data_IF_702809667801
#
_entry.id   IF_702809667801
#
_cell.length_a   1.000
_cell.length_b   1.000
_cell.length_c   1.000
_cell.angle_alpha   90.00
_cell.angle_beta   90.00
_cell.angle_gamma   90.00
#
_symmetry.space_group_name_H-M   'P 1'
#
loop_
_entity.id
_entity.type
_entity.pdbx_description
1 polymer ?
#
# COMPACT_ATOMS: atom_id res chain seq x y z
N UNK A 1 -22.98 17.15 4.44
CA UNK A 1 -22.40 16.69 4.26
C UNK A 1 -23.11 15.78 2.93
N UNK A 2 -23.94 14.82 3.79
CA UNK A 2 -24.60 13.67 3.06
C UNK A 2 -25.36 13.80 1.70
N UNK A 3 -25.25 15.15 1.59
CA UNK A 3 -26.16 15.69 0.37
C UNK A 3 -25.12 16.05 -0.50
N UNK A 4 -23.70 16.45 -0.50
CA UNK A 4 -22.57 16.59 -1.09
C UNK A 4 -22.48 15.61 -2.40
N UNK A 5 -22.29 14.39 -1.38
CA UNK A 5 -21.65 13.19 -2.08
C UNK A 5 -23.20 12.09 -1.96
N UNK A 6 -23.35 11.74 -3.09
CA UNK A 6 -24.56 10.93 -3.23
C UNK A 6 -24.55 9.55 -2.65
N UNK A 7 -24.99 9.41 -0.96
CA UNK A 7 -24.63 8.31 -0.18
C UNK A 7 -25.82 7.13 -0.71
N UNK A 8 -26.79 7.72 -1.32
CA UNK A 8 -27.81 6.89 -1.26
C UNK A 8 -27.46 6.48 -2.89
N UNK A 9 -26.40 6.28 -3.16
CA UNK A 9 -26.30 5.60 -4.76
C UNK A 9 -24.99 4.59 -4.56
N UNK A 10 -24.66 4.63 -3.51
CA UNK A 10 -22.92 3.92 -2.98
C UNK A 10 -23.72 2.91 -2.09
N UNK A 11 -23.69 1.23 -2.73
CA UNK A 11 -24.09 0.62 -2.17
C UNK A 11 -23.00 -0.30 -1.51
N UNK A 12 -21.82 0.07 -1.51
CA UNK A 12 -20.60 -0.80 -0.71
C UNK A 12 -19.83 0.18 0.38
N UNK A 13 -20.96 1.15 0.81
CA UNK A 13 -20.44 2.32 1.79
C UNK A 13 -21.26 1.79 3.04
N UNK A 14 -20.62 1.93 4.53
CA UNK A 14 -21.50 1.26 5.28
C UNK A 14 -22.38 2.03 6.05
N UNK A 15 -22.91 2.09 6.96
CA UNK A 15 -23.81 3.52 7.88
C UNK A 15 -22.51 3.96 8.96
N UNK A 16 -22.95 4.94 9.65
CA UNK A 16 -21.73 5.09 10.84
C UNK A 16 -21.90 4.18 12.08
N UNK A 17 -20.80 3.33 12.06
CA UNK A 17 -20.85 2.34 12.82
C UNK A 17 -19.42 3.05 14.19
N UNK A 18 -20.00 2.85 15.29
CA UNK A 18 -19.36 2.59 16.48
C UNK A 18 -18.55 1.70 16.72
N UNK A 19 -17.16 1.58 16.75
CA UNK A 19 -16.46 0.20 16.07
C UNK A 19 -16.75 -0.71 17.67
N UNK A 20 -16.52 -0.11 19.09
CA UNK A 20 -16.64 -0.51 20.21
C UNK A 20 -17.85 -1.30 20.48
N UNK A 21 -19.47 -0.92 20.03
CA UNK A 21 -20.37 -1.18 20.46
C UNK A 21 -20.50 -2.30 19.32
N UNK A 22 -20.20 -2.09 18.01
CA UNK A 22 -20.04 -2.76 16.84
C UNK A 22 -19.60 -4.34 17.38
N UNK A 23 -18.23 -4.49 17.77
CA UNK A 23 -17.94 -5.51 18.12
C UNK A 23 -17.91 -5.71 19.53
N UNK A 24 -18.52 -5.27 20.27
CA UNK A 24 -19.01 -5.46 21.65
C UNK A 24 -20.32 -6.66 21.55
N UNK A 25 -21.26 -5.67 20.88
CA UNK A 25 -21.88 -7.26 19.97
C UNK A 25 -21.78 -8.18 19.63
N UNK A 26 -20.88 -8.16 18.28
CA UNK A 26 -20.39 -9.33 17.83
C UNK A 26 -19.81 -10.47 18.54
N UNK A 27 -18.87 -10.02 19.82
CA UNK A 27 -18.57 -10.91 20.44
C UNK A 27 -19.40 -11.44 21.63
N UNK A 28 -20.38 -10.90 21.88
CA UNK A 28 -21.67 -11.64 22.61
C UNK A 28 -22.29 -13.18 21.65
N UNK A 29 -22.16 -12.39 20.10
CA UNK A 29 -22.78 -13.57 19.39
C UNK A 29 -21.85 -14.78 18.86
N UNK A 30 -20.73 -14.80 19.37
CA UNK A 30 -19.53 -15.52 18.98
C UNK A 30 -19.47 -16.56 19.90
N UNK A 31 -19.90 -16.98 20.88
CA UNK A 31 -20.27 -18.51 21.58
C UNK A 31 -21.07 -19.41 21.03
N UNK A 32 -22.02 -18.72 20.08
CA UNK A 32 -23.11 -19.39 19.21
C UNK A 32 -22.09 -19.93 18.25
N UNK A 33 -21.20 -19.03 17.42
CA UNK A 33 -20.82 -19.59 16.22
C UNK A 33 -19.56 -20.54 16.51
N UNK A 34 -18.75 -20.56 17.72
CA UNK A 34 -17.48 -21.25 18.19
C UNK A 34 -18.24 -22.65 18.66
N UNK A 35 -19.68 -22.64 18.61
CA UNK A 35 -20.34 -23.75 19.01
C UNK A 35 -20.76 -24.70 17.13
N UNK A 36 -20.94 -24.07 16.49
CA UNK A 36 -21.38 -24.03 14.64
C UNK A 36 -19.64 -24.44 14.27
N UNK A 37 -18.56 -23.63 14.46
CA UNK A 37 -17.45 -24.01 13.69
C UNK A 37 -16.59 -24.77 14.27
N UNK A 38 -16.68 -25.47 15.73
CA UNK A 38 -15.86 -26.01 15.75
C UNK A 38 -15.93 -27.63 15.20
N UNK A 39 -16.92 -27.46 14.35
CA UNK A 39 -16.84 -28.45 12.96
C UNK A 39 -15.55 -28.58 11.68
N UNK A 40 -14.21 -29.06 12.57
CA UNK A 40 -12.84 -29.09 11.70
C UNK A 40 -12.63 -28.12 10.11
N UNK A 41 -12.17 -26.53 10.53
CA UNK A 41 -11.60 -25.84 10.14
C UNK A 41 -9.86 -26.50 9.71
N UNK A 42 -9.55 -27.94 9.67
CA UNK A 42 -8.04 -27.94 9.31
C UNK A 42 -7.61 -27.39 8.01
N UNK A 43 -6.35 -26.61 8.02
CA UNK A 43 -5.42 -26.33 7.21
C UNK A 43 -5.95 -26.87 5.96
N UNK A 44 -6.40 -26.05 4.91
CA UNK A 44 -6.24 -26.63 3.34
C UNK A 44 -5.39 -26.34 2.95
N UNK A 45 -4.50 -27.25 3.25
CA UNK A 45 -2.98 -27.32 2.29
C UNK A 45 -2.43 -28.73 2.62
N UNK A 46 -3.59 -29.56 2.51
CA UNK A 46 -3.00 -30.89 1.60
C UNK A 46 -3.76 -31.81 0.16
N UNK A 47 -3.36 -31.64 -0.76
CA UNK A 47 -3.73 -32.17 -2.09
C UNK A 47 -4.90 -33.55 -1.75
N UNK A 48 -6.10 -33.02 -2.13
CA UNK A 48 -7.26 -33.80 -2.56
C UNK A 48 -7.21 -34.73 -3.63
N UNK A 49 -6.15 -35.76 -2.76
CA UNK A 49 -6.36 -36.98 -3.58
C UNK A 49 -6.45 -38.31 -2.99
N UNK A 50 -6.53 -38.20 -1.75
CA UNK A 50 -7.35 -39.06 -0.61
C UNK A 50 -8.83 -39.59 -0.69
N UNK A 51 -9.14 -40.64 -1.64
CA UNK A 51 -10.83 -40.97 -2.02
C UNK A 51 -11.93 -41.10 -0.51
N UNK A 52 -10.99 -41.34 0.67
CA UNK A 52 -11.99 -41.33 1.58
C UNK A 52 -12.26 -39.99 2.39
N UNK A 53 -11.49 -39.42 2.29
CA UNK A 53 -11.80 -37.86 2.50
C UNK A 53 -13.03 -37.19 1.44
N UNK A 54 -13.17 -37.27 0.42
CA UNK A 54 -14.10 -37.23 -0.87
C UNK A 54 -15.34 -37.80 -0.26
N UNK A 55 -15.08 -39.31 0.13
CA UNK A 55 -16.74 -39.88 0.60
C UNK A 55 -16.88 -39.40 1.91
N UNK A 56 -16.33 -38.69 2.75
CA UNK A 56 -16.48 -38.00 4.11
C UNK A 56 -17.41 -36.78 4.01
N UNK A 57 -16.50 -35.95 2.70
CA UNK A 57 -17.39 -34.68 2.41
C UNK A 57 -18.41 -34.44 1.83
N UNK A 58 -18.84 -35.63 0.51
CA UNK A 58 -20.09 -35.95 0.16
C UNK A 58 -21.47 -36.24 0.86
N UNK A 59 -20.91 -37.18 1.80
CA UNK A 59 -21.70 -37.88 2.92
C UNK A 59 -22.54 -38.71 2.30
N UNK A 60 -21.85 -39.65 1.79
CA UNK A 60 -22.05 -41.03 0.59
C UNK A 60 -21.80 -42.09 1.54
N UNK A 61 -22.48 -43.20 1.80
CA UNK A 61 -22.21 -44.69 2.06
C UNK A 61 -22.10 -45.06 0.53
N UNK A 62 -20.80 -44.81 0.02
CA UNK A 62 -19.89 -45.96 -1.27
C UNK A 62 -19.73 -46.80 -0.57
N UNK A 63 -19.71 -48.14 -0.87
CA UNK A 63 -18.21 -49.21 -0.73
C UNK A 63 -17.10 -48.38 -1.72
N UNK A 64 -15.94 -49.36 -1.31
CA UNK A 64 -14.39 -49.23 -2.54
C UNK A 64 -14.59 -49.67 -3.28
N UNK A 65 -15.43 -50.37 -3.79
CA UNK A 65 -15.66 -51.07 -5.28
C UNK A 65 -16.27 -50.67 -6.03
N UNK A 66 -17.64 -49.60 -5.64
CA UNK A 66 -18.63 -48.40 -5.98
C UNK A 66 -17.90 -47.30 -6.45
N UNK A 67 -17.04 -46.77 -5.49
CA UNK A 67 -16.57 -45.69 -5.43
C UNK A 67 -15.06 -45.54 -6.97
N UNK A 68 -14.21 -46.92 -6.82
CA UNK A 68 -13.61 -47.44 -7.99
C UNK A 68 -14.05 -47.10 -9.15
N UNK A 69 -15.15 -47.93 -8.95
CA UNK A 69 -16.24 -47.65 -10.29
C UNK A 69 -16.57 -46.19 -10.85
N UNK A 70 -16.62 -45.78 -9.78
CA UNK A 70 -17.39 -44.10 -9.98
C UNK A 70 -15.83 -43.22 -10.60
N UNK A 71 -15.02 -43.48 -10.13
CA UNK A 71 -13.53 -43.16 -10.66
C UNK A 71 -12.77 -43.70 -11.87
N UNK A 72 -13.17 -44.34 -12.09
CA UNK A 72 -12.78 -45.27 -13.41
C UNK A 72 -14.39 -44.97 -14.56
N UNK A 73 -15.11 -44.91 -14.32
CA UNK A 73 -16.50 -44.17 -15.24
C UNK A 73 -16.38 -42.80 -15.41
N UNK A 74 -16.28 -42.07 -14.23
CA UNK A 74 -16.17 -40.26 -14.43
C UNK A 74 -14.97 -39.41 -14.24
N UNK A 75 -14.11 -40.52 -15.03
CA UNK A 75 -12.61 -39.72 -15.47
C UNK A 75 -12.95 -38.74 -16.23
N UNK A 76 -12.14 -37.55 -16.06
CA UNK A 76 -12.04 -36.51 -17.17
C UNK A 76 -11.71 -37.02 -18.31
N UNK A 77 -11.13 -37.77 -18.38
CA UNK A 77 -10.07 -38.66 -20.13
C UNK A 77 -11.25 -39.48 -20.45
N UNK A 78 -12.29 -39.47 -19.94
CA UNK A 78 -13.53 -40.45 -20.68
C UNK A 78 -14.48 -39.72 -21.51
N UNK A 79 -14.40 -38.11 -20.85
CA UNK A 79 -15.53 -37.39 -21.53
C UNK A 79 -15.19 -36.43 -22.82
N UNK A 80 -15.48 -37.41 -23.94
CA UNK A 80 -14.80 -37.31 -25.45
C UNK A 80 -16.00 -37.02 -26.08
N UNK A 81 -16.03 -36.28 -27.03
CA UNK A 81 -17.44 -36.22 -27.74
C UNK A 81 -17.06 -36.85 -29.20
N UNK A 82 -17.64 -37.45 -30.53
CA UNK A 82 -17.16 -37.63 -31.51
C UNK A 82 -16.63 -36.41 -32.48
N UNK A 83 -15.49 -36.18 -32.96
CA UNK A 83 -15.10 -34.82 -33.66
C UNK A 83 -14.33 -33.99 -32.34
N UNK A 84 -14.32 -34.08 -31.27
CA UNK A 84 -13.12 -33.53 -30.74
C UNK A 84 -12.31 -33.22 -31.23
N UNK A 85 -11.42 -32.28 -31.36
CA UNK A 85 -9.90 -31.74 -31.77
C UNK A 85 -9.13 -31.94 -30.76
N UNK A 86 -7.68 -32.32 -30.84
CA UNK A 86 -6.94 -32.68 -30.02
C UNK A 86 -6.58 -31.35 -28.96
N UNK A 87 -6.33 -32.12 -28.13
CA UNK A 87 -6.41 -31.13 -26.12
C UNK A 87 -4.58 -30.95 -26.72
N UNK A 88 -4.55 -29.54 -27.27
CA UNK A 88 -3.21 -28.40 -27.29
C UNK A 88 -3.19 -28.49 -26.15
N UNK A 89 -1.66 -28.58 -25.69
CA UNK A 89 -1.19 -28.33 -24.38
C UNK A 89 -0.83 -27.18 -24.70
N UNK A 90 -1.30 -26.18 -24.36
CA UNK A 90 -1.18 -24.63 -24.54
C UNK A 90 0.12 -23.87 -23.53
N UNK A 91 0.76 -24.92 -22.48
CA UNK A 91 1.67 -24.70 -22.16
C UNK A 91 3.24 -24.10 -23.10
N UNK A 92 3.19 -24.29 -24.32
CA UNK A 92 4.18 -23.95 -25.54
C UNK A 92 3.97 -22.80 -25.69
N UNK A 93 2.67 -22.19 -26.15
CA UNK A 93 2.64 -21.06 -26.72
C UNK A 93 3.16 -19.34 -26.13
N UNK A 94 4.56 -20.03 -25.77
CA UNK A 94 5.31 -18.49 -25.47
C UNK A 94 5.08 -17.18 -26.45
N UNK A 95 4.73 -16.12 -25.91
CA UNK A 95 4.26 -15.49 -26.67
C UNK A 95 5.47 -14.68 -27.99
N UNK A 96 5.84 -14.94 -28.41
CA UNK A 96 6.52 -14.61 -29.64
C UNK A 96 7.98 -15.80 -29.48
N UNK A 97 8.40 -15.99 -30.50
CA UNK A 97 10.07 -16.74 -30.35
C UNK A 97 10.29 -15.09 -30.33
N UNK A 98 11.07 -14.92 -29.13
CA UNK A 98 11.91 -13.81 -28.61
C UNK A 98 13.21 -13.73 -29.78
N UNK A 99 13.53 -13.13 -30.58
CA UNK A 99 15.12 -12.57 -31.06
C UNK A 99 16.44 -12.89 -29.63
N UNK A 100 16.00 -13.28 -28.90
CA UNK A 100 17.17 -13.62 -27.25
C UNK A 100 16.33 -14.55 -26.56
N UNK A 101 16.22 -15.83 -27.38
CA UNK A 101 16.11 -17.07 -26.85
C UNK A 101 17.49 -17.42 -25.89
N UNK A 102 16.87 -17.28 -24.39
CA UNK A 102 18.69 -17.59 -23.86
C UNK A 102 18.85 -18.87 -23.65
N UNK A 103 19.46 -19.27 -24.63
CA UNK A 103 20.45 -20.62 -24.73
C UNK A 103 21.73 -20.77 -23.14
N UNK A 104 21.23 -21.78 -22.54
CA UNK A 104 22.19 -22.00 -21.64
C UNK A 104 23.15 -21.98 -22.03
N UNK A 105 23.61 -21.13 -21.12
CA UNK A 105 25.41 -21.25 -21.09
C UNK A 105 25.85 -22.49 -20.67
N UNK A 106 27.16 -22.63 -21.41
CA UNK A 106 27.82 -23.74 -20.85
C UNK A 106 28.89 -23.80 -19.83
N UNK A 107 28.91 -24.81 -19.42
CA UNK A 107 29.61 -24.72 -17.86
C UNK A 107 31.24 -24.07 -18.26
N UNK A 108 31.53 -24.37 -19.39
CA UNK A 108 32.84 -24.26 -19.99
C UNK A 108 32.80 -22.77 -20.37
N UNK A 109 31.65 -21.90 -20.23
CA UNK A 109 31.96 -20.05 -20.51
C UNK A 109 31.57 -19.80 -19.41
N UNK A 110 31.39 -19.79 -17.92
CA UNK A 110 31.05 -19.70 -16.53
C UNK A 110 32.60 -18.99 -16.21
N UNK A 111 33.43 -19.14 -16.37
CA UNK A 111 34.57 -18.68 -16.31
C UNK A 111 34.98 -17.47 -16.05
N UNK A 112 34.49 -16.96 -18.02
CA UNK A 112 35.01 -15.41 -18.41
C UNK A 112 34.14 -15.00 -17.76
N UNK A 113 34.38 -13.45 -17.51
CA UNK A 113 33.96 -12.47 -16.55
C UNK A 113 32.86 -11.77 -17.17
N UNK A 114 32.47 -11.95 -18.44
CA UNK A 114 31.59 -11.56 -19.30
C UNK A 114 30.35 -12.10 -19.05
N UNK A 115 30.69 -13.36 -19.13
CA UNK A 115 29.46 -14.59 -18.70
C UNK A 115 29.34 -14.22 -16.95
N UNK A 116 29.59 -14.25 -16.54
CA UNK A 116 29.65 -13.86 -15.07
C UNK A 116 28.72 -12.99 -15.08
N UNK A 117 28.82 -11.92 -15.93
CA UNK A 117 28.09 -10.62 -15.79
C UNK A 117 27.13 -10.72 -16.38
N UNK A 118 26.65 -11.58 -17.27
CA UNK A 118 25.59 -11.79 -18.05
C UNK A 118 24.79 -12.86 -17.17
N UNK A 119 25.27 -13.46 -16.66
CA UNK A 119 24.71 -14.89 -15.89
C UNK A 119 23.89 -13.70 -14.44
N UNK A 120 24.58 -12.92 -14.06
CA UNK A 120 23.91 -12.17 -12.34
C UNK A 120 22.62 -11.11 -13.44
N UNK A 121 23.18 -10.84 -14.26
CA UNK A 121 21.58 -10.16 -15.12
C UNK A 121 20.44 -10.80 -15.49
N UNK A 122 20.87 -12.50 -15.84
CA UNK A 122 19.70 -13.29 -16.37
C UNK A 122 18.94 -13.59 -15.29
N UNK A 123 19.94 -13.88 -13.60
CA UNK A 123 18.99 -14.14 -12.88
C UNK A 123 17.99 -13.07 -12.07
N UNK A 124 19.18 -11.67 -12.27
CA UNK A 124 17.82 -10.40 -11.54
C UNK A 124 16.80 -10.55 -13.00
N UNK A 125 16.95 -10.50 -14.07
CA UNK A 125 16.22 -10.56 -15.30
C UNK A 125 14.70 -11.56 -14.95
N UNK A 126 15.00 -12.65 -14.27
CA UNK A 126 13.71 -13.92 -13.52
C UNK A 126 13.05 -13.01 -12.68
N UNK A 127 14.39 -12.46 -11.45
CA UNK A 127 13.48 -11.45 -10.61
C UNK A 127 12.99 -10.12 -11.24
N UNK A 128 13.63 -9.78 -11.92
CA UNK A 128 12.61 -8.41 -12.41
C UNK A 128 11.80 -8.48 -13.59
N UNK A 129 11.52 -9.45 -13.82
CA UNK A 129 10.38 -10.43 -15.06
C UNK A 129 9.22 -10.01 -14.30
N UNK A 130 9.12 -10.36 -13.26
CA UNK A 130 7.69 -10.63 -12.20
C UNK A 130 7.29 -9.17 -11.50
N UNK A 131 8.90 -8.27 -11.53
CA UNK A 131 8.67 -6.87 -10.98
C UNK A 131 7.50 -5.85 -12.04
N UNK A 132 7.93 -6.04 -12.90
CA UNK A 132 7.16 -5.39 -14.19
C UNK A 132 5.37 -5.38 -13.71
N UNK A 133 5.07 -5.99 -12.78
CA UNK A 133 3.37 -6.11 -12.99
C UNK A 133 3.16 -6.20 -11.16
N UNK A 134 4.51 -6.05 -10.38
CA UNK A 134 4.16 -5.51 -8.95
C UNK A 134 3.78 -4.13 -8.61
N UNK A 135 2.75 -3.55 -8.91
CA UNK A 135 1.95 -2.55 -8.29
C UNK A 135 2.24 -2.35 -6.59
N UNK A 136 2.42 -3.51 -6.15
CA UNK A 136 2.37 -3.44 -4.73
C UNK A 136 3.61 -4.36 -4.25
N UNK A 137 4.54 -3.35 -3.46
CA UNK A 137 5.55 -3.75 -2.45
C UNK A 137 5.09 -4.35 -1.54
N UNK A 138 5.56 -5.91 -0.46
CA UNK A 138 4.97 -6.45 0.20
C UNK A 138 6.32 -6.28 1.60
N UNK A 139 5.95 -5.05 2.06
CA UNK A 139 7.33 -5.36 3.14
C UNK A 139 7.43 -6.50 4.09
N UNK A 140 8.64 -7.44 3.63
CA UNK A 140 8.80 -8.36 4.92
C UNK A 140 9.96 -7.53 6.34
N UNK A 141 8.56 -7.87 7.50
CA UNK A 141 8.48 -7.19 8.64
C UNK A 141 9.60 -8.00 9.65
N UNK A 142 10.86 -7.45 10.03
CA UNK A 142 11.42 -8.36 11.01
C UNK A 142 10.07 -8.43 12.58
N UNK A 143 9.44 -9.25 12.16
CA UNK A 143 8.24 -9.58 13.63
C UNK A 143 8.81 -9.92 14.41
N UNK A 144 8.55 -9.45 15.74
CA UNK A 144 8.92 -9.68 16.91
C UNK A 144 8.20 -11.07 17.58
N UNK A 145 8.57 -11.95 17.84
CA UNK A 145 8.47 -13.13 18.34
C UNK A 145 7.32 -13.58 19.22
N UNK A 146 7.54 -12.68 20.74
CA UNK A 146 6.88 -12.88 22.03
C UNK A 146 5.54 -12.58 21.33
N UNK A 147 4.31 -13.44 21.60
CA UNK A 147 2.73 -12.99 21.48
C UNK A 147 1.87 -12.43 22.73
N UNK A 148 1.50 -11.44 22.52
CA UNK A 148 0.76 -10.77 23.98
C UNK A 148 -0.64 -10.32 23.91
N UNK A 149 -1.24 -10.77 22.38
CA UNK A 149 -2.29 -10.63 21.66
C UNK A 149 -3.36 -11.75 21.26
N UNK A 150 -4.67 -11.83 22.70
CA UNK A 150 -5.42 -12.41 22.86
C UNK A 150 -6.26 -12.72 21.53
N UNK A 151 -6.29 -13.73 20.72
CA UNK A 151 -7.25 -13.97 19.69
C UNK A 151 -8.76 -13.70 20.38
N UNK A 152 -9.73 -13.06 19.20
CA UNK A 152 -10.87 -12.54 19.44
C UNK A 152 -10.98 -11.51 20.21
N UNK A 153 -10.21 -10.78 21.72
CA UNK A 153 -10.50 -9.96 22.12
C UNK A 153 -9.80 -8.18 21.70
N UNK A 154 -8.88 -8.52 20.39
CA UNK A 154 -8.19 -7.23 19.85
C UNK A 154 -8.95 -7.30 18.12
N UNK A 155 -9.03 -6.00 17.97
CA UNK A 155 -9.50 -5.71 16.87
C UNK A 155 -8.62 -5.09 15.99
N UNK A 156 -8.65 -5.48 14.53
CA UNK A 156 -7.59 -5.18 13.60
C UNK A 156 -8.22 -4.77 12.48
N UNK A 157 -7.81 -2.97 12.19
CA UNK A 157 -8.35 -2.16 11.85
C UNK A 157 -7.69 -2.35 10.03
N UNK A 158 -8.06 -2.49 9.10
CA UNK A 158 -7.55 -2.04 7.32
C UNK A 158 -7.77 -0.54 6.93
N UNK A 159 -6.62 0.06 6.98
CA UNK A 159 -6.86 1.57 6.49
C UNK A 159 -5.71 1.20 5.11
N UNK A 160 -6.94 2.09 4.24
CA UNK A 160 -6.18 2.42 2.87
C UNK A 160 -5.60 3.55 2.59
N UNK A 161 -4.48 4.40 2.26
CA UNK A 161 -4.29 5.32 2.10
C UNK A 161 -3.64 5.58 0.59
N UNK A 162 -4.37 6.81 0.21
CA UNK A 162 -3.70 7.27 -1.44
C UNK A 162 -3.10 8.26 -1.57
N UNK A 163 -2.66 8.52 -2.48
CA UNK A 163 -1.53 9.33 -2.93
C UNK A 163 -2.03 10.74 -2.89
N UNK A 164 -1.26 11.47 -2.55
CA UNK A 164 -1.17 12.94 -2.34
C UNK A 164 -2.70 13.81 -3.65
N UNK A 165 -3.27 14.32 -3.21
CA UNK A 165 -4.48 14.98 -4.36
C UNK A 165 -3.23 16.55 -4.61
N UNK A 166 -3.50 16.34 -6.23
CA UNK A 166 -2.57 17.58 -6.61
C UNK A 166 -4.05 18.50 -7.14
N UNK A 167 -4.10 19.04 -6.24
CA UNK A 167 -5.40 20.40 -7.08
C UNK A 167 -4.37 21.33 -7.88
N UNK A 168 -5.50 21.00 -9.31
CA UNK A 168 -4.64 22.35 -10.07
C UNK A 168 -6.18 23.25 -10.60
N UNK A 169 -6.28 24.40 -10.35
CA UNK A 169 -7.18 25.17 -11.34
C UNK A 169 -7.84 25.12 -12.30
N UNK A 170 -8.92 24.94 -13.09
CA UNK A 170 -9.04 24.57 -14.18
C UNK A 170 -9.27 23.61 -14.49
N UNK A 171 -8.00 22.35 -13.91
CA UNK A 171 -7.85 20.92 -14.74
C UNK A 171 -8.82 20.07 -13.69
N UNK A 172 -10.03 19.56 -14.22
CA UNK A 172 -10.58 17.95 -13.95
C UNK A 172 -9.30 17.07 -14.14
N UNK A 173 -9.53 16.62 -13.14
CA UNK A 173 -8.43 15.24 -12.61
C UNK A 173 -9.45 13.77 -12.90
N UNK A 174 -9.09 13.27 -14.28
CA UNK A 174 -10.10 12.73 -14.57
C UNK A 174 -9.40 11.00 -14.57
N UNK A 175 -8.62 11.17 -13.51
CA UNK A 175 -7.88 9.48 -13.25
C UNK A 175 -8.17 9.17 -11.80
N UNK A 176 -8.61 8.00 -11.48
CA UNK A 176 -8.80 7.89 -9.93
C UNK A 176 -8.01 7.98 -9.19
N UNK A 177 -8.15 8.10 -8.11
CA UNK A 177 -7.34 7.93 -7.04
C UNK A 177 -6.37 6.79 -6.86
N UNK A 178 -5.15 6.63 -6.62
CA UNK A 178 -4.25 5.38 -6.62
C UNK A 178 -3.96 5.35 -5.08
N UNK A 179 -4.26 3.58 -4.13
CA UNK A 179 -4.11 3.39 -3.64
C UNK A 179 -2.48 3.76 -3.29
N UNK A 180 -1.79 3.88 -2.11
CA UNK A 180 -0.21 4.25 -2.27
C UNK A 180 0.21 2.91 -0.74
N UNK A 181 -0.64 3.05 -0.01
CA UNK A 181 -0.16 2.28 1.08
C UNK A 181 -1.49 1.51 1.53
N UNK A 182 -1.54 0.17 1.76
CA UNK A 182 -2.58 -0.39 2.79
C UNK A 182 -1.70 -0.95 4.20
N UNK A 183 -2.39 -0.53 5.28
CA UNK A 183 -1.74 -0.85 6.42
C UNK A 183 -2.82 -1.70 7.67
N UNK A 184 -2.83 -2.54 8.22
CA UNK A 184 -3.44 -2.69 9.45
C UNK A 184 -3.18 -2.27 10.85
N UNK A 185 -3.83 -1.32 11.43
CA UNK A 185 -3.55 -0.83 12.76
C UNK A 185 -4.51 -2.02 14.15
N UNK A 186 -3.85 -1.74 15.38
CA UNK A 186 -4.83 -2.55 16.37
C UNK A 186 -6.12 -1.38 17.16
N UNK A 187 -7.09 -1.67 17.26
CA UNK A 187 -8.37 -1.08 18.02
C UNK A 187 -7.84 -0.10 19.22
N UNK A 188 -6.90 -1.01 19.66
CA UNK A 188 -6.30 -0.35 21.16
C UNK A 188 -5.61 1.02 20.92
N UNK A 189 -4.76 1.01 19.70
CA UNK A 189 -3.48 2.37 19.12
C UNK A 189 -4.38 3.74 18.98
N UNK A 190 -3.54 4.58 19.34
CA UNK A 190 -3.91 6.03 19.41
C UNK A 190 -3.97 6.09 17.61
N UNK A 191 -4.73 7.62 17.22
CA UNK A 191 -4.77 7.40 15.67
C UNK A 191 -3.30 8.23 15.51
N UNK A 192 -2.85 8.95 16.40
CA UNK A 192 -0.92 9.23 16.04
C UNK A 192 -0.35 8.17 15.86
N UNK A 193 -0.64 7.09 16.01
CA UNK A 193 0.12 6.02 15.36
C UNK A 193 0.12 5.49 14.00
N UNK A 194 -1.06 6.44 13.68
CA UNK A 194 -1.41 5.60 12.00
C UNK A 194 -0.73 6.98 11.73
N UNK A 195 -0.57 8.28 11.97
CA UNK A 195 0.06 9.17 11.28
C UNK A 195 1.45 9.13 11.25
N UNK A 196 1.92 8.62 12.33
CA UNK A 196 3.31 8.51 12.04
C UNK A 196 3.78 7.28 11.27
N UNK A 197 2.80 6.40 10.82
CA UNK A 197 3.56 5.34 10.13
C UNK A 197 3.39 5.44 8.84
N UNK A 198 2.38 6.43 8.22
CA UNK A 198 2.26 7.27 7.09
C UNK A 198 3.59 7.49 5.99
N UNK A 199 3.61 7.00 5.23
CA UNK A 199 5.05 7.21 4.34
C UNK A 199 4.53 8.23 2.96
N UNK A 200 4.96 9.20 3.04
CA UNK A 200 4.58 10.10 2.30
C UNK A 200 5.63 10.71 1.72
N UNK A 201 5.76 11.03 0.43
CA UNK A 201 7.09 11.88 -0.73
C UNK A 201 7.54 13.12 -0.47
N UNK A 202 5.89 13.73 0.00
CA UNK A 202 6.38 15.10 1.09
C UNK A 202 7.27 15.05 2.04
N UNK A 203 6.96 13.83 2.95
CA UNK A 203 7.79 13.93 4.14
C UNK A 203 9.01 13.61 3.92
N UNK A 204 9.81 13.02 3.01
CA UNK A 204 10.92 12.44 2.70
C UNK A 204 11.78 13.82 1.96
N UNK A 205 10.85 14.71 1.57
CA UNK A 205 11.83 16.15 0.76
C UNK A 205 12.33 16.87 1.57
N UNK A 206 13.78 17.09 1.38
CA UNK A 206 14.50 17.99 1.87
C UNK A 206 13.78 19.41 2.01
N UNK A 207 13.25 20.20 2.73
CA UNK A 207 13.09 21.64 2.09
C UNK A 207 14.17 22.60 2.56
N UNK A 208 13.94 23.34 1.49
CA UNK A 208 15.27 24.58 1.33
C UNK A 208 15.77 24.56 -0.19
N UNK A 209 16.30 25.44 -0.86
CA UNK A 209 17.07 25.88 -1.88
C UNK A 209 18.85 25.75 -1.62
N UNK A 210 19.45 24.82 -2.28
CA UNK A 210 20.80 24.39 -1.72
C UNK A 210 21.79 25.11 -3.28
N UNK A 211 21.36 25.26 -3.80
CA UNK A 211 22.50 25.72 -5.32
C UNK A 211 23.46 25.97 -5.11
N UNK A 212 23.87 26.91 -4.01
CA UNK A 212 25.11 27.89 -3.51
C UNK A 212 26.12 26.83 -2.64
N UNK A 213 25.38 25.28 -1.82
CA UNK A 213 25.97 24.71 -1.28
C UNK A 213 25.24 23.29 -1.24
N UNK A 214 25.72 22.21 -2.62
CA UNK A 214 25.56 21.38 -2.81
C UNK A 214 26.07 20.11 -1.79
N UNK A 215 26.69 20.41 -1.71
CA UNK A 215 26.91 19.25 -0.55
C UNK A 215 26.97 19.12 0.89
N UNK A 216 26.26 19.85 1.22
CA UNK A 216 25.27 20.34 2.17
C UNK A 216 24.74 19.01 2.90
N UNK A 217 25.03 18.20 4.45
CA UNK A 217 24.35 17.20 4.74
C UNK A 217 22.99 17.71 5.25
N UNK A 218 21.69 16.29 4.03
CA UNK A 218 20.49 17.15 4.17
C UNK A 218 20.33 16.06 5.79
N UNK A 219 20.62 16.92 6.78
CA UNK A 219 19.85 15.57 7.85
C UNK A 219 18.15 15.50 7.98
N UNK A 220 17.89 16.66 7.97
CA UNK A 220 16.36 17.70 8.08
C UNK A 220 15.53 17.39 7.16
N UNK A 221 14.17 16.58 7.51
CA UNK A 221 13.37 15.79 6.43
C UNK A 221 12.23 17.26 6.70
N UNK A 222 11.30 17.07 5.76
CA UNK A 222 10.20 18.04 5.93
C UNK A 222 9.35 17.65 7.21
N UNK A 223 9.30 16.03 7.44
CA UNK A 223 8.44 15.62 8.18
C UNK A 223 9.27 16.18 10.25
N UNK A 224 10.08 16.45 9.96
CA UNK A 224 11.38 17.29 11.47
C UNK A 224 10.63 18.37 11.37
N UNK A 225 9.98 19.29 10.37
CA UNK A 225 9.99 20.80 10.57
C UNK A 225 8.84 21.18 10.61
N UNK A 226 7.98 20.55 9.44
CA UNK A 226 6.52 20.54 9.48
C UNK A 226 5.79 19.35 10.02
N UNK A 227 5.34 19.14 11.30
CA UNK A 227 4.76 18.49 12.60
C UNK A 227 3.71 18.70 12.52
N UNK A 228 2.96 19.38 11.95
CA UNK A 228 1.67 19.79 12.08
C UNK A 228 0.49 19.32 11.08
N UNK A 229 -0.48 18.45 10.98
CA UNK A 229 -1.34 17.82 10.56
C UNK A 229 -2.46 17.58 11.49
N UNK A 230 -3.93 16.85 11.04
CA UNK A 230 -4.88 16.62 10.99
C UNK A 230 -5.41 15.39 10.01
N UNK A 231 -6.24 14.60 10.75
CA UNK A 231 -6.92 13.79 10.09
C UNK A 231 -8.59 13.87 10.37
N UNK A 232 -9.57 14.12 9.45
CA UNK A 232 -10.90 14.17 9.33
C UNK A 232 -11.57 13.05 9.46
N UNK A 233 -12.18 12.64 10.22
CA UNK A 233 -13.58 11.67 10.40
C UNK A 233 -14.82 11.85 10.80
N UNK A 234 -15.38 11.96 9.88
CA UNK A 234 -17.01 12.03 9.96
C UNK A 234 -16.99 13.88 9.96
N UNK A 235 -17.21 13.91 11.24
CA UNK A 235 -17.20 15.64 11.65
C UNK A 235 -16.85 16.17 12.97
N UNK A 236 -15.51 15.44 12.90
CA UNK A 236 -14.08 15.39 13.79
C UNK A 236 -12.89 15.48 13.37
N UNK A 237 -12.25 16.79 13.79
CA UNK A 237 -10.79 17.25 13.10
C UNK A 237 -10.09 16.33 14.33
N UNK A 238 -9.26 15.07 14.37
CA UNK A 238 -8.31 14.97 15.01
C UNK A 238 -7.00 15.66 14.58
N UNK A 239 -6.61 16.65 15.07
CA UNK A 239 -5.12 17.43 15.03
C UNK A 239 -4.32 16.83 16.20
N UNK A 240 -3.36 16.58 15.53
CA UNK A 240 -1.89 16.82 16.16
C UNK A 240 -1.33 17.81 17.33
N UNK A 241 -1.53 17.76 18.46
CA UNK A 241 -0.84 18.78 19.41
C UNK A 241 -0.12 18.46 20.45
N UNK A 242 0.83 17.13 19.95
CA UNK A 242 1.55 16.54 20.46
C UNK A 242 2.44 17.49 20.48
N UNK A 243 3.26 18.54 19.95
CA UNK A 243 4.18 19.74 19.77
C UNK A 243 3.65 20.81 19.84
N UNK A 244 3.61 21.64 21.40
CA UNK A 244 2.87 22.93 21.05
C UNK A 244 3.14 23.77 19.66
N UNK A 245 4.56 23.55 19.55
CA UNK A 245 4.57 24.49 18.05
C UNK A 245 3.63 23.86 17.07
N UNK A 246 3.19 22.81 17.05
CA UNK A 246 2.05 22.86 16.04
C UNK A 246 1.12 23.71 15.91
N UNK A 247 0.55 24.38 14.37
CA UNK A 247 -0.46 25.17 14.50
C UNK A 247 -1.71 24.50 13.86
N UNK A 248 -3.18 24.32 14.48
CA UNK A 248 -3.72 23.91 14.14
C UNK A 248 -4.67 24.12 12.69
N UNK A 249 -4.40 23.58 11.68
CA UNK A 249 -4.62 23.96 10.36
C UNK A 249 -6.53 24.00 10.05
N UNK A 250 -6.97 23.25 10.80
CA UNK A 250 -8.55 23.27 10.98
C UNK A 250 -9.05 24.41 11.50
N UNK A 251 -9.01 25.20 12.13
CA UNK A 251 -9.36 26.50 12.30
C UNK A 251 -9.87 27.21 11.19
N UNK A 252 -9.09 26.91 10.32
CA UNK A 252 -9.65 28.28 9.03
C UNK A 252 -10.76 27.62 8.25
N UNK A 253 -10.38 25.79 8.48
CA UNK A 253 -11.98 25.29 8.01
C UNK A 253 -12.87 25.35 8.42
N UNK A 254 -12.97 24.96 9.54
CA UNK A 254 -14.13 25.33 10.63
C UNK A 254 -14.72 26.38 10.62
N UNK A 255 -13.90 28.07 10.31
CA UNK A 255 -14.56 29.09 10.03
C UNK A 255 -14.48 29.16 8.93
N UNK A 256 -14.20 28.65 7.77
CA UNK A 256 -14.95 28.66 6.58
C UNK A 256 -16.05 28.29 6.69
N UNK A 257 -16.49 26.81 7.31
CA UNK A 257 -17.56 26.18 7.24
C UNK A 257 -18.89 26.52 8.15
N UNK A 258 -18.55 27.51 9.59
CA UNK A 258 -19.31 27.99 9.82
C UNK A 258 -20.13 29.14 8.74
N UNK A 259 -19.30 29.91 8.41
CA UNK A 259 -19.89 30.99 7.24
C UNK A 259 -21.09 30.10 6.35
N UNK A 260 -20.98 28.68 6.12
CA UNK A 260 -21.52 28.40 5.45
C UNK A 260 -22.58 27.42 5.69
N UNK A 261 -22.85 27.16 6.77
CA UNK A 261 -23.93 26.67 7.55
C UNK A 261 -23.03 24.87 7.24
N UNK A 262 -21.89 24.53 7.34
CA UNK A 262 -21.51 23.82 7.69
C UNK A 262 -20.85 23.47 8.90
N UNK A 263 -21.51 22.44 9.52
CA UNK A 263 -20.81 22.18 10.92
C UNK A 263 -22.57 21.90 11.80
N UNK A 264 -22.02 21.81 12.99
CA UNK A 264 -20.60 22.41 13.76
C UNK A 264 -20.08 21.08 13.46
N UNK A 265 -18.49 21.20 13.28
CA UNK A 265 -17.35 20.59 13.62
C UNK A 265 -16.39 20.49 14.87
N UNK A 266 -16.27 19.27 15.38
CA UNK A 266 -15.82 18.85 16.43
C UNK A 266 -13.96 18.78 16.41
N UNK A 267 -13.61 19.43 17.57
CA UNK A 267 -12.03 18.98 17.55
C UNK A 267 -11.74 18.03 18.37
N UNK A 268 -10.84 17.02 18.12
CA UNK A 268 -9.95 16.47 19.57
C UNK A 268 -8.27 16.19 19.31
N UNK A 269 -7.84 15.43 20.07
CA UNK A 269 -6.36 15.60 20.07
C UNK A 269 -5.76 13.74 19.25
N UNK A 270 -5.36 13.82 18.02
CA UNK A 270 -5.20 12.58 17.86
C UNK A 270 -4.76 11.37 18.97
N UNK A 271 -3.81 11.72 19.78
CA UNK A 271 -2.94 11.20 20.18
C UNK A 271 -3.67 10.55 21.76
N UNK A 272 -5.27 10.91 22.02
CA UNK A 272 -5.80 10.83 23.08
C UNK A 272 -6.63 9.93 22.72
N UNK A 273 -7.17 9.92 21.05
CA UNK A 273 -8.09 9.03 20.59
C UNK A 273 -8.01 7.68 20.25
N UNK A 274 -8.29 6.52 20.86
CA UNK A 274 -8.41 5.64 20.23
C UNK A 274 -8.78 4.85 19.02
N UNK A 275 -8.30 3.72 18.24
CA UNK A 275 -8.96 3.17 17.27
C UNK A 275 -10.44 2.77 16.87
N UNK A 276 -10.75 2.07 18.84
CA UNK A 276 -11.66 1.72 18.92
C UNK A 276 -12.73 2.43 19.33
N UNK A 277 -12.99 3.64 19.68
CA UNK A 277 -13.71 4.29 20.11
C UNK A 277 -13.76 5.70 19.02
N UNK A 278 -14.18 5.17 17.85
CA UNK A 278 -14.02 6.26 16.80
C UNK A 278 -15.57 5.48 15.72
N UNK A 279 -16.43 6.24 15.23
CA UNK A 279 -17.35 6.10 14.79
C UNK A 279 -17.11 6.52 13.40
N UNK A 280 -17.11 5.46 12.62
CA UNK A 280 -16.77 6.02 11.14
C UNK A 280 -17.57 4.88 10.42
N UNK A 281 -17.54 4.94 9.02
CA UNK A 281 -18.03 4.53 7.72
C UNK A 281 -16.98 3.47 6.98
N UNK A 282 -17.24 2.50 6.63
CA UNK A 282 -16.43 1.40 6.14
C UNK A 282 -16.60 1.57 4.68
N UNK A 283 -15.56 1.76 3.64
CA UNK A 283 -15.69 2.04 2.34
C UNK A 283 -15.65 3.92 2.06
N UNK A 284 -15.81 4.78 3.01
CA UNK A 284 -16.34 5.56 3.34
C UNK A 284 -14.35 6.55 2.75
N UNK A 285 -14.78 7.58 2.15
CA UNK A 285 -13.42 8.48 2.08
C UNK A 285 -12.91 9.28 3.08
N UNK A 286 -11.72 9.10 4.01
CA UNK A 286 -11.27 10.24 4.54
C UNK A 286 -10.33 11.13 4.42
N UNK A 287 -10.02 12.15 5.35
CA UNK A 287 -9.04 13.65 4.64
C UNK A 287 -7.57 13.08 6.00
N UNK A 288 -6.36 13.45 5.80
CA UNK A 288 -5.42 13.25 5.92
C UNK A 288 -4.82 14.56 5.93
N UNK A 289 -4.52 15.86 6.30
CA UNK A 289 -3.59 16.43 5.24
C UNK A 289 -2.62 16.82 6.71
N UNK A 290 -1.83 17.02 5.74
CA UNK A 290 -0.32 17.51 6.42
C UNK A 290 0.79 18.02 5.99
N UNK A 291 1.85 18.95 6.47
CA UNK A 291 2.12 19.72 5.87
C UNK A 291 1.43 21.46 5.30
N UNK A 292 0.54 21.74 5.36
CA UNK A 292 -0.25 22.68 5.06
C UNK A 292 -1.23 22.52 3.23
N UNK A 293 -0.19 21.32 2.68
CA UNK A 293 -1.05 21.58 1.32
C UNK A 293 -0.81 19.75 1.08
N UNK A 294 -0.13 19.14 1.48
CA UNK A 294 -0.27 17.98 1.20
C UNK A 294 -1.46 16.97 1.72
N UNK A 295 -2.83 16.99 0.81
CA UNK A 295 -3.84 15.94 1.30
C UNK A 295 -3.92 14.52 0.47
N UNK A 296 -3.93 13.91 2.30
CA UNK A 296 -4.77 12.30 1.19
C UNK A 296 -5.79 11.43 1.38
N UNK A 297 -6.47 10.95 0.76
CA UNK A 297 -7.47 10.36 1.09
C UNK A 297 -7.28 9.31 1.92
N UNK A 298 -7.59 8.88 2.88
CA UNK A 298 -7.77 7.52 3.63
C UNK A 298 -9.00 6.90 3.55
N UNK A 299 -9.05 5.77 3.49
CA UNK A 299 -10.24 4.66 4.08
C UNK A 299 -10.32 3.57 4.57
N UNK A 300 -11.54 3.07 5.56
CA UNK A 300 -11.51 2.05 6.18
C UNK A 300 -12.23 1.10 5.53
N UNK A 301 -11.14 -0.08 4.84
CA UNK A 301 -11.58 -0.83 4.27
C UNK A 301 -12.68 -2.02 5.27
N UNK A 302 -11.83 -2.66 6.07
CA UNK A 302 -12.38 -3.62 6.65
C UNK A 302 -11.93 -3.60 8.32
N UNK A 303 -12.53 -4.32 8.63
CA UNK A 303 -12.68 -4.47 10.43
C UNK A 303 -13.05 -5.61 11.02
N UNK A 304 -12.20 -6.01 11.68
CA UNK A 304 -12.28 -7.77 11.89
C UNK A 304 -11.47 -7.90 13.05
N UNK A 305 -11.98 -9.04 14.18
CA UNK A 305 -10.97 -9.69 15.42
C UNK A 305 -9.71 -10.54 14.83
N UNK A 306 -8.82 -9.87 15.80
CA UNK A 306 -8.08 -10.94 15.67
C UNK A 306 -8.24 -12.27 15.70
N UNK A 307 -7.64 -12.51 14.79
CA UNK A 307 -7.78 -14.26 14.25
C UNK A 307 -5.85 -14.76 14.83
N UNK A 308 -5.68 -16.14 14.97
CA UNK A 308 -4.62 -16.98 15.21
C UNK A 308 -4.11 -17.14 14.17
N UNK A 309 -4.38 -16.67 12.52
CA UNK A 309 -3.09 -16.85 11.31
C UNK A 309 -2.53 -14.89 11.52
N UNK A 310 -3.01 -14.04 12.19
CA UNK A 310 -2.32 -12.75 12.31
C UNK A 310 -1.60 -12.48 13.91
N UNK A 311 -0.69 -11.94 13.14
CA UNK A 311 0.38 -11.35 14.09
C UNK A 311 -0.01 -11.29 15.67
N UNK A 312 0.21 -12.31 16.48
CA UNK A 312 0.07 -12.27 17.85
C UNK A 312 0.57 -10.80 18.68
N UNK A 313 1.63 -10.21 18.17
CA UNK A 313 2.54 -9.51 18.77
C UNK A 313 2.48 -8.19 18.89
N UNK A 314 1.72 -7.23 19.76
CA UNK A 314 1.36 -5.75 19.25
C UNK A 314 2.14 -5.10 18.66
N UNK A 315 3.68 -5.23 19.01
CA UNK A 315 4.52 -4.36 19.08
C UNK A 315 4.90 -5.02 17.47
N UNK A 316 4.69 -5.54 16.35
CA UNK A 316 4.26 -5.34 14.77
C UNK A 316 3.18 -4.80 14.48
N UNK A 317 2.03 -3.98 15.33
CA UNK A 317 1.07 -3.46 14.38
C UNK A 317 1.73 -1.56 15.25
N UNK A 318 1.71 -0.99 14.13
CA UNK A 318 0.81 -0.96 13.32
C UNK A 318 1.59 -1.76 11.45
N UNK A 319 0.80 -2.76 11.00
CA UNK A 319 1.93 -3.38 10.29
C UNK A 319 1.38 -2.97 8.65
N UNK A 320 2.67 -2.39 7.63
CA UNK A 320 2.90 -1.94 6.33
C UNK A 320 2.03 -3.53 5.70
N UNK A 321 1.03 -3.34 5.33
CA UNK A 321 0.43 -4.89 4.49
C UNK A 321 0.82 -4.68 3.19
N UNK A 322 0.59 -3.46 2.58
CA UNK A 322 1.48 -3.07 0.96
C UNK A 322 1.43 -1.47 0.57
N UNK A 323 2.97 -1.39 -0.27
CA UNK A 323 2.87 0.27 -0.27
C UNK A 323 2.47 -0.46 -2.44
N UNK A 324 2.34 0.97 -2.59
CA UNK A 324 3.01 1.07 -4.13
C UNK A 324 4.21 1.47 -4.54
N UNK A 325 4.49 0.69 -5.64
CA UNK A 325 5.56 1.12 -6.16
C UNK A 325 6.09 2.69 -7.19
N UNK A 326 6.60 3.41 -6.24
CA UNK A 326 6.74 4.95 -6.91
C UNK A 326 8.08 4.23 -8.32
N UNK A 327 7.47 5.21 -9.50
CA UNK A 327 8.02 4.75 -10.79
C UNK A 327 9.50 5.80 -10.51
N UNK A 328 10.75 5.11 -10.96
CA UNK A 328 11.75 5.69 -10.64
C UNK A 328 12.15 6.86 -11.50
N UNK A 329 12.31 8.13 -11.20
CA UNK A 329 12.50 9.10 -12.14
C UNK A 329 14.23 9.34 -12.68
N UNK A 330 14.08 9.12 -13.81
CA UNK A 330 16.02 8.80 -14.32
C UNK A 330 16.55 10.84 -14.57
N UNK A 331 17.50 10.92 -14.69
CA UNK A 331 17.94 12.02 -15.12
C UNK A 331 17.67 12.02 -16.41
N UNK A 332 17.40 13.67 -16.75
CA UNK A 332 17.65 14.12 -18.26
C UNK A 332 18.18 14.57 -18.87
N UNK A 333 19.29 14.44 -18.37
CA UNK A 333 21.05 14.56 -19.07
C UNK A 333 20.99 13.24 -19.66
N UNK A 334 21.74 12.33 -18.76
CA UNK A 334 22.32 10.97 -19.16
C UNK A 334 21.27 9.65 -19.41
N UNK A 335 20.19 9.76 -19.05
CA UNK A 335 18.60 8.89 -19.16
C UNK A 335 19.16 7.71 -17.84
N UNK A 336 20.45 7.32 -17.40
CA UNK A 336 21.30 6.50 -17.09
C UNK A 336 20.68 6.20 -15.67
N UNK A 337 20.98 7.13 -14.69
CA UNK A 337 20.92 7.27 -13.63
C UNK A 337 19.67 7.63 -12.66
N UNK A 338 18.93 7.26 -11.41
CA UNK A 338 18.23 8.23 -10.69
C UNK A 338 18.37 9.45 -10.55
N UNK A 339 17.28 10.65 -11.11
CA UNK A 339 17.02 11.65 -10.33
C UNK A 339 17.63 11.86 -9.03
N UNK A 340 18.41 12.68 -7.82
CA UNK A 340 18.54 13.10 -7.13
C UNK A 340 18.39 14.23 -6.92
N UNK A 341 18.25 15.30 -7.89
CA UNK A 341 18.49 16.25 -7.78
C UNK A 341 17.37 17.33 -8.90
N UNK A 342 16.57 18.22 -8.67
CA UNK A 342 15.52 18.97 -9.33
C UNK A 342 15.97 20.42 -9.51
N UNK A 343 16.53 20.63 -10.79
CA UNK A 343 16.47 22.11 -11.09
C UNK A 343 15.55 23.33 -11.54
N UNK A 344 14.87 24.24 -10.45
CA UNK A 344 14.09 24.98 -11.15
C UNK A 344 14.79 26.50 -11.83
N UNK A 345 14.13 27.29 -12.42
CA UNK A 345 14.54 28.65 -13.33
C UNK A 345 16.15 28.30 -13.82
N UNK A 346 16.31 27.30 -14.31
CA UNK A 346 17.83 26.73 -14.70
C UNK A 346 17.95 27.32 -16.31
N UNK A 347 18.09 28.22 -16.85
CA UNK A 347 17.94 28.81 -18.44
C UNK A 347 18.71 27.99 -19.07
N UNK A 348 20.10 27.48 -18.62
CA UNK A 348 20.86 26.35 -19.80
C UNK A 348 20.50 25.30 -19.64
N UNK A 349 18.79 24.85 -19.31
CA UNK A 349 18.28 23.73 -19.83
C UNK A 349 17.04 23.77 -20.94
N UNK A 350 16.53 22.97 -21.11
CA UNK A 350 15.18 23.02 -22.41
C UNK A 350 14.36 22.85 -21.77
N UNK A 351 14.52 22.05 -20.44
CA UNK A 351 12.87 22.01 -19.60
C UNK A 351 13.22 22.65 -18.33
N UNK A 352 11.93 23.28 -17.88
CA UNK A 352 12.06 23.69 -16.55
C UNK A 352 10.65 23.07 -15.26
N UNK A 353 10.65 22.04 -14.96
CA UNK A 353 11.57 21.52 -13.89
C UNK A 353 12.52 20.33 -14.52
N UNK A 354 14.07 20.63 -14.43
CA UNK A 354 15.03 19.76 -14.69
C UNK A 354 15.05 18.77 -13.74
N UNK A 355 15.55 17.29 -14.41
CA UNK A 355 15.56 16.34 -13.06
C UNK A 355 16.88 16.02 -13.61
N UNK A 356 18.27 15.89 -12.14
CA UNK A 356 19.43 15.33 -12.99
C UNK A 356 20.17 14.26 -11.31
N UNK A 357 20.69 13.39 -12.01
CA UNK A 357 21.38 12.33 -10.99
C UNK A 357 22.78 13.55 -10.55
N UNK A 358 23.37 13.19 -9.71
CA UNK A 358 24.35 13.58 -8.66
C UNK A 358 26.02 13.88 -9.57
N UNK A 359 26.04 13.11 -10.78
CA UNK A 359 27.25 13.10 -11.39
C UNK A 359 27.06 14.50 -12.15
N UNK A 360 26.08 14.14 -13.02
CA UNK A 360 25.28 15.39 -14.19
C UNK A 360 25.42 16.53 -13.21
N UNK A 361 24.57 16.53 -12.38
CA UNK A 361 23.85 17.85 -11.90
C UNK A 361 25.26 18.78 -11.14
N UNK A 362 26.12 18.03 -10.76
CA UNK A 362 27.70 18.97 -10.39
C UNK A 362 28.65 19.03 -11.68
N UNK A 363 28.78 17.91 -13.16
CA UNK A 363 29.72 18.50 -13.81
C UNK A 363 28.43 19.83 -14.65
N UNK A 364 27.31 19.66 -14.82
CA UNK A 364 26.85 20.57 -15.86
C UNK A 364 26.47 21.95 -15.14
N UNK A 365 26.43 22.19 -13.71
CA UNK A 365 26.18 23.29 -12.89
C UNK A 365 27.43 24.15 -12.04
N UNK A 366 28.22 23.12 -11.74
CA UNK A 366 29.40 23.61 -11.21
C UNK A 366 31.03 23.94 -11.98
N UNK A 367 31.87 24.76 -12.04
CA UNK A 367 33.07 24.17 -12.54
C UNK A 367 34.06 24.58 -11.17
N UNK A 368 34.68 24.24 -10.56
CA UNK A 368 35.74 24.06 -9.29
C UNK A 368 34.48 24.32 -8.40
N UNK A 369 33.39 23.61 -8.01
CA UNK A 369 32.78 23.95 -6.94
C UNK A 369 32.09 25.44 -6.90
N UNK A 370 32.28 26.35 -8.13
CA UNK A 370 31.76 27.86 -8.13
C UNK A 370 30.24 27.26 -8.99
N UNK A 371 29.10 27.51 -8.67
CA UNK A 371 27.94 27.70 -9.28
C UNK A 371 28.07 28.73 -10.65
N UNK A 372 27.46 28.12 -11.52
CA UNK A 372 27.32 28.51 -13.12
C UNK A 372 25.94 29.18 -13.86
N UNK A 373 25.42 29.80 -13.64
CA UNK A 373 24.43 30.55 -13.77
C UNK A 373 23.42 30.83 -13.01
N UNK A 374 21.87 31.12 -13.43
CA UNK A 374 20.78 31.34 -12.34
C UNK A 374 20.58 29.87 -12.63
N UNK A 375 19.94 29.40 -11.07
CA UNK A 375 19.10 28.38 -10.81
C UNK A 375 18.69 28.04 -9.39
N UNK A 376 17.83 27.23 -9.14
CA UNK A 376 17.69 27.08 -7.95
C UNK A 376 17.53 25.76 -8.19
N UNK A 377 18.33 24.66 -6.72
CA UNK A 377 18.14 23.30 -6.97
C UNK A 377 17.60 22.84 -5.65
N UNK A 378 17.20 21.65 -5.64
CA UNK A 378 16.34 20.99 -4.85
C UNK A 378 16.41 19.40 -4.33
N UNK A 379 17.27 18.79 -3.60
CA UNK A 379 17.02 17.48 -3.59
C UNK A 379 15.85 16.75 -3.79
N UNK A 380 16.00 15.89 -4.69
CA UNK A 380 15.31 14.43 -4.83
C UNK A 380 15.40 13.15 -4.53
N UNK A 381 14.32 12.57 -3.37
CA UNK A 381 14.14 11.70 -3.04
C UNK A 381 13.49 10.57 -3.41
#
# INVERSE_FOLDING_TARGET
MNSVYDYGQRTWVTEVICLKDYFSKFVKVLPDLEASVTGKTGRWKEKVENPAKIKKLMNVKLSEDEFTILSESCNLNKLTVPNEPPIVDVSCIKRRPGLFDKSNISDSAKELETMKHLQKRILNAEAVSHLKYRSSIWPGCHLCATPDLEVGKHMLISVRIYHPFRHRLGIRIVNPPRCSQEMVVLGNQTISVLRDTIVCASDLCVPGEVSNNPNQDFKKKAKDIYKSGFIFIENTFYNDFRDPKNIDYSAVIRKWGEGRDLGPFKTEEMDKVKFEDLSLRLGYPYVYQHQGNCEHLISFSDVRLLHKSDNLSSQNYPLIRSMSTSNAQYCMICGMYMAKWITTENERVPHDPCYFCDHCFCSYNYIDGKKIGNFKAYPFS
#
